data_IF_078234748753
#
_entry.id   IF_078234748753
#
_cell.length_a   1.000
_cell.length_b   1.000
_cell.length_c   1.000
_cell.angle_alpha   90.00
_cell.angle_beta   90.00
_cell.angle_gamma   90.00
#
_symmetry.space_group_name_H-M   'P 1'
#
loop_
_entity.id
_entity.type
_entity.pdbx_description
1 polymer ?
#
# COMPACT_ATOMS: atom_id res chain seq x y z
N UNK A 1 7.11 -2.87 -1.02
CA UNK A 1 6.81 -2.13 -0.01
C UNK A 1 7.79 -0.63 0.31
N UNK A 2 6.79 0.64 0.09
CA UNK A 2 7.63 1.89 -0.19
C UNK A 2 7.97 1.96 0.87
N UNK A 3 8.83 2.03 1.63
CA UNK A 3 9.51 1.82 2.71
C UNK A 3 10.14 3.57 2.84
N UNK A 4 9.45 4.47 4.45
CA UNK A 4 9.76 5.74 4.00
C UNK A 4 9.47 6.65 3.11
N UNK A 5 8.95 6.37 2.13
CA UNK A 5 7.99 7.23 1.50
C UNK A 5 9.01 6.80 -0.29
N UNK A 6 9.95 6.48 -0.05
CA UNK A 6 10.71 6.04 -1.04
C UNK A 6 9.93 4.65 -2.53
N UNK A 7 9.68 5.19 -3.34
CA UNK A 7 9.26 4.00 -4.56
C UNK A 7 10.43 2.97 -4.93
N UNK A 8 9.83 1.81 -4.38
CA UNK A 8 10.86 0.54 -4.47
C UNK A 8 11.27 0.36 -6.09
N UNK A 9 12.19 -0.34 -6.79
CA UNK A 9 12.46 -1.20 -7.61
C UNK A 9 11.94 -1.98 -8.07
N UNK A 10 10.40 -1.53 -9.06
CA UNK A 10 9.65 -2.43 -9.84
C UNK A 10 9.92 -2.78 -10.64
N UNK A 11 11.03 -1.99 -11.48
CA UNK A 11 11.10 -2.40 -13.05
C UNK A 11 11.93 -3.78 -12.56
N UNK A 12 13.10 -3.52 -11.76
CA UNK A 12 14.04 -5.10 -11.60
C UNK A 12 12.91 -6.12 -10.64
N UNK A 13 11.74 -5.76 -10.00
CA UNK A 13 10.57 -6.60 -9.96
C UNK A 13 10.22 -7.38 -11.25
N UNK A 14 9.36 -6.56 -11.43
CA UNK A 14 8.81 -7.15 -12.84
C UNK A 14 10.03 -7.88 -13.93
N UNK A 15 11.11 -6.97 -13.61
CA UNK A 15 11.92 -8.31 -14.63
C UNK A 15 12.45 -9.71 -13.60
N UNK A 16 12.00 -10.20 -12.34
CA UNK A 16 12.30 -11.25 -12.12
C UNK A 16 10.56 -12.08 -12.61
N UNK A 17 9.65 -11.38 -12.05
CA UNK A 17 8.21 -11.97 -12.41
C UNK A 17 7.93 -12.22 -13.97
N UNK A 18 9.20 -11.79 -14.66
CA UNK A 18 8.73 -12.38 -16.12
C UNK A 18 9.32 -13.27 -16.32
N UNK A 19 10.53 -13.39 -16.37
CA UNK A 19 11.54 -14.78 -15.97
C UNK A 19 11.24 -15.73 -15.50
N UNK A 20 9.66 -15.99 -14.70
CA UNK A 20 9.54 -16.77 -13.82
C UNK A 20 8.23 -17.51 -14.81
N UNK A 21 7.58 -16.33 -15.43
CA UNK A 21 5.64 -16.39 -16.06
C UNK A 21 5.69 -17.72 -16.38
N UNK A 22 6.56 -18.51 -16.84
CA UNK A 22 6.08 -19.83 -17.54
C UNK A 22 5.77 -21.15 -16.43
N UNK A 23 6.39 -20.53 -14.99
CA UNK A 23 5.99 -21.24 -13.92
C UNK A 23 4.74 -21.33 -13.13
N UNK A 24 3.74 -20.04 -13.77
CA UNK A 24 2.80 -19.53 -13.21
C UNK A 24 1.13 -20.14 -13.96
N UNK A 25 0.77 -20.47 -13.11
CA UNK A 25 -0.74 -21.35 -13.43
C UNK A 25 -1.65 -20.50 -12.61
N UNK A 26 -2.59 -20.11 -13.39
CA UNK A 26 -3.90 -19.36 -13.13
C UNK A 26 -4.74 -20.04 -12.61
N UNK A 27 -5.73 -19.54 -11.86
CA UNK A 27 -6.69 -20.27 -11.31
C UNK A 27 -8.30 -19.18 -11.43
N UNK A 28 -7.65 -18.64 -11.91
CA UNK A 28 -9.38 -18.09 -12.24
C UNK A 28 -8.97 -17.12 -13.56
N UNK A 29 -9.63 -16.09 -14.27
CA UNK A 29 -10.00 -15.54 -15.56
C UNK A 29 -9.14 -14.25 -15.23
N UNK A 30 -9.22 -13.78 -14.20
CA UNK A 30 -7.78 -12.44 -14.13
C UNK A 30 -6.75 -12.67 -14.07
N UNK A 31 -6.58 -14.01 -13.39
CA UNK A 31 -5.06 -14.40 -13.44
C UNK A 31 -4.69 -14.84 -14.79
N UNK A 32 -5.56 -15.22 -15.35
CA UNK A 32 -5.21 -16.34 -17.25
C UNK A 32 -4.92 -15.13 -18.05
N UNK A 33 -5.56 -13.82 -17.52
CA UNK A 33 -5.65 -12.22 -18.52
C UNK A 33 -4.55 -11.82 -17.96
N UNK A 34 -3.39 -11.69 -16.59
CA UNK A 34 -2.29 -11.14 -15.77
C UNK A 34 -1.30 -11.95 -16.69
N UNK A 35 -1.65 -13.15 -16.87
CA UNK A 35 -0.39 -14.18 -17.47
C UNK A 35 1.10 -14.59 -16.49
N UNK A 36 1.09 -13.61 -15.12
CA UNK A 36 2.15 -14.19 -14.61
C UNK A 36 1.09 -13.73 -12.96
N UNK A 37 2.43 -14.23 -11.98
CA UNK A 37 2.15 -13.39 -10.50
C UNK A 37 2.12 -11.42 -10.80
N UNK A 38 0.80 -11.22 -9.66
CA UNK A 38 0.53 -10.59 -9.87
C UNK A 38 1.61 -9.65 -8.73
N UNK A 39 1.68 -7.85 -9.02
CA UNK A 39 2.90 -7.42 -8.51
C UNK A 39 1.72 -6.13 -7.90
N UNK A 40 1.69 -6.44 -6.19
CA UNK A 40 1.48 -5.60 -5.34
C UNK A 40 1.94 -4.88 -4.65
N UNK A 41 1.92 -3.65 -4.90
CA UNK A 41 2.61 -2.65 -4.03
C UNK A 41 2.04 -2.15 -2.64
N UNK A 42 3.25 -2.01 -1.71
CA UNK A 42 2.57 -1.42 -0.52
C UNK A 42 2.82 -0.15 -0.22
N UNK A 43 1.83 0.89 -0.84
CA UNK A 43 2.45 2.29 -0.82
C UNK A 43 1.68 3.38 0.60
N UNK A 44 1.87 2.51 1.12
CA UNK A 44 1.41 3.51 2.47
C UNK A 44 2.11 4.46 3.36
N UNK A 45 3.17 4.78 2.46
CA UNK A 45 4.20 5.68 3.07
C UNK A 45 4.91 6.50 1.80
N UNK A 46 3.89 6.22 0.63
CA UNK A 46 4.68 6.96 -0.96
C UNK A 46 3.30 7.74 -1.38
N UNK A 47 2.77 8.01 -0.53
CA UNK A 47 1.35 8.63 -1.15
C UNK A 47 2.50 10.56 -1.82
N UNK A 48 2.10 10.22 -3.56
CA UNK A 48 3.07 11.83 -3.73
C UNK A 48 4.23 11.61 -4.08
N UNK A 49 4.76 10.13 -3.96
CA UNK A 49 6.15 9.84 -4.20
C UNK A 49 6.20 9.51 -5.80
N UNK A 50 7.42 9.83 -6.19
CA UNK A 50 7.39 9.13 -8.00
C UNK A 50 8.77 8.26 -8.00
N UNK A 51 8.70 7.76 -9.20
CA UNK A 51 9.91 7.30 -9.80
C UNK A 51 9.88 7.14 -11.21
N UNK A 52 11.07 7.50 -11.71
CA UNK A 52 11.37 7.40 -13.40
C UNK A 52 9.96 8.19 -13.98
N UNK A 53 9.73 9.31 -13.09
CA UNK A 53 8.31 10.19 -14.16
C UNK A 53 6.71 9.15 -13.50
N UNK A 54 7.07 8.50 -12.79
CA UNK A 54 5.62 7.94 -13.00
C UNK A 54 5.30 8.58 -11.49
N UNK A 55 3.78 8.43 -10.56
CA UNK A 55 4.05 8.64 -9.65
C UNK A 55 3.16 6.96 -8.68
N UNK A 56 3.58 7.19 -7.39
CA UNK A 56 3.15 5.81 -6.68
C UNK A 56 2.10 5.84 -6.97
N UNK A 57 1.14 4.31 -7.07
CA UNK A 57 0.00 3.95 -7.47
C UNK A 57 -0.29 3.59 -9.07
N UNK A 58 0.97 3.99 -9.79
CA UNK A 58 0.88 3.44 -11.22
C UNK A 58 1.65 2.97 -12.01
N UNK A 59 2.46 2.34 -10.59
CA UNK A 59 3.73 1.17 -11.51
C UNK A 59 3.55 0.10 -11.26
N UNK A 60 3.13 -0.17 -10.08
CA UNK A 60 2.53 -1.90 -9.88
C UNK A 60 1.44 -2.39 -10.29
N UNK A 61 1.25 -3.41 -10.67
CA UNK A 61 -0.52 -4.12 -11.17
C UNK A 61 -1.21 -3.50 -10.27
N UNK A 62 -0.97 -3.51 -8.81
CA UNK A 62 -2.14 -2.78 -7.62
C UNK A 62 -1.29 -2.50 -6.80
N UNK A 63 -1.72 -1.65 -6.72
CA UNK A 63 -1.00 -0.62 -4.94
C UNK A 63 -2.06 0.04 -4.07
N UNK A 64 -1.46 -0.40 -2.98
CA UNK A 64 -2.70 -0.45 -1.64
C UNK A 64 -2.08 1.41 -0.65
N UNK A 65 -3.00 2.17 -0.15
CA UNK A 65 -2.25 3.37 0.51
C UNK A 65 -2.98 3.52 1.71
N UNK A 66 -2.19 4.04 2.57
CA UNK A 66 -3.06 4.59 3.85
C UNK A 66 -3.01 5.69 4.23
N UNK A 67 -4.34 6.06 4.68
CA UNK A 67 -4.85 7.67 4.97
C UNK A 67 -4.80 7.59 6.65
N UNK A 68 -4.08 6.82 7.44
CA UNK A 68 -4.57 6.56 8.96
C UNK A 68 -4.04 7.98 9.44
N UNK A 69 -4.11 8.31 10.57
CA UNK A 69 -3.88 9.58 11.22
C UNK A 69 -2.29 10.36 10.87
N UNK A 70 -1.55 9.35 11.03
CA UNK A 70 -0.15 9.42 10.84
C UNK A 70 0.50 9.15 9.49
N UNK A 71 -0.09 9.13 8.36
CA UNK A 71 0.71 9.35 7.10
C UNK A 71 0.34 10.99 6.61
N UNK A 72 1.34 11.36 5.66
CA UNK A 72 1.66 12.66 5.29
C UNK A 72 0.03 12.70 4.93
N UNK A 73 -0.52 11.77 3.93
CA UNK A 73 -2.10 12.46 3.53
C UNK A 73 -3.16 11.61 4.26
N UNK A 74 -4.28 12.23 5.27
CA UNK A 74 -4.64 11.70 6.22
C UNK A 74 -6.50 11.84 6.00
N UNK A 75 -7.05 11.08 6.50
CA UNK A 75 -8.51 11.08 6.62
C UNK A 75 -8.91 10.97 7.93
N UNK A 76 -7.83 10.77 8.76
CA UNK A 76 -7.99 10.13 10.28
C UNK A 76 -7.72 8.34 10.53
N UNK A 77 -8.82 7.86 9.72
CA UNK A 77 -8.89 6.68 9.08
C UNK A 77 -9.22 6.72 7.56
N UNK A 78 -8.56 6.25 6.88
CA UNK A 78 -8.94 5.34 5.27
C UNK A 78 -7.64 4.93 4.84
N UNK A 79 -7.81 4.61 3.40
CA UNK A 79 -7.14 4.26 2.19
C UNK A 79 -7.36 4.19 1.36
N UNK A 80 -7.11 3.99 0.06
CA UNK A 80 -7.13 3.40 -1.43
C UNK A 80 -6.71 2.71 -2.03
N UNK A 81 -7.10 2.06 -3.34
CA UNK A 81 -6.30 0.91 -3.73
C UNK A 81 -6.36 1.25 -5.36
N UNK A 82 -5.65 1.53 -5.69
CA UNK A 82 -5.28 1.94 -7.40
C UNK A 82 -4.75 0.17 -8.12
N UNK A 83 -5.19 0.33 -9.34
CA UNK A 83 -4.33 -0.59 -10.17
C UNK A 83 -4.11 0.05 -11.61
N UNK A 84 -3.09 -0.72 -11.95
CA UNK A 84 -2.22 -0.40 -13.66
C UNK A 84 -2.50 -1.66 -14.41
N UNK A 85 -3.88 -2.11 -15.08
CA UNK A 85 -3.59 -3.35 -15.65
C UNK A 85 -3.47 -3.06 -17.14
N UNK A 86 -2.30 -3.35 -18.15
CA UNK A 86 -2.55 -2.74 -19.40
C UNK A 86 -3.77 -3.14 -20.30
N UNK A 87 -4.80 -3.76 -19.94
CA UNK A 87 -5.74 -4.25 -20.89
C UNK A 87 -6.89 -4.04 -20.03
N UNK A 88 -7.15 -2.82 -19.02
CA UNK A 88 -8.52 -2.64 -18.01
C UNK A 88 -9.27 -2.04 -18.80
N UNK A 89 -8.85 -1.59 -20.15
CA UNK A 89 -9.87 -1.17 -20.83
C UNK A 89 -10.74 -1.88 -21.91
N UNK A 90 -10.54 -3.22 -21.96
CA UNK A 90 -10.77 -4.27 -22.54
C UNK A 90 -12.01 -5.04 -22.16
N UNK A 91 -12.87 -5.24 -23.04
CA UNK A 91 -14.20 -5.69 -22.32
C UNK A 91 -13.38 -7.32 -21.65
N UNK A 92 -14.53 -7.93 -20.90
CA UNK A 92 -14.82 -8.89 -19.67
C UNK A 92 -15.26 -10.06 -20.78
N UNK A 93 -14.46 -10.32 -21.16
CA UNK A 93 -14.69 -12.11 -21.97
C UNK A 93 -14.48 -13.28 -21.60
N UNK A 94 -15.44 -13.35 -20.65
CA UNK A 94 -15.69 -14.83 -19.89
C UNK A 94 -16.85 -15.42 -20.60
N UNK A 95 -16.67 -16.49 -20.96
CA UNK A 95 -18.14 -17.89 -21.43
C UNK A 95 -19.14 -17.91 -20.80
N UNK A 96 -20.53 -17.08 -20.50
CA UNK A 96 -21.51 -17.68 -19.47
C UNK A 96 -21.51 -18.06 -18.46
N UNK A 97 -20.36 -17.85 -17.90
CA UNK A 97 -20.07 -18.56 -16.39
C UNK A 97 -19.57 -17.34 -16.06
N UNK A 98 -20.18 -16.86 -14.67
CA UNK A 98 -19.31 -15.74 -13.93
C UNK A 98 -18.06 -16.19 -13.23
N UNK A 99 -17.00 -14.88 -12.87
CA UNK A 99 -16.12 -14.83 -12.54
C UNK A 99 -15.51 -15.91 -11.22
N UNK A 100 -14.98 -16.96 -11.82
CA UNK A 100 -14.96 -18.12 -11.23
C UNK A 100 -13.71 -18.14 -10.35
N UNK A 101 -13.28 -18.03 -9.06
CA UNK A 101 -12.03 -17.76 -8.26
C UNK A 101 -12.05 -19.30 -7.88
N UNK A 102 -11.31 -20.53 -8.19
CA UNK A 102 -10.58 -21.50 -7.80
C UNK A 102 -10.40 -21.22 -6.39
N UNK A 103 -10.97 -22.16 -5.21
CA UNK A 103 -10.61 -22.47 -4.33
C UNK A 103 -10.88 -21.22 -3.32
N UNK A 104 -11.79 -19.97 -3.21
CA UNK A 104 -12.44 -19.52 -2.57
C UNK A 104 -13.70 -19.71 -2.82
N UNK A 105 -14.58 -20.78 -1.63
CA UNK A 105 -16.07 -20.89 -1.86
C UNK A 105 -16.51 -19.94 -1.33
N UNK A 106 -15.81 -18.38 -1.06
CA UNK A 106 -16.88 -17.25 -0.71
C UNK A 106 -17.05 -16.17 -1.35
N UNK A 107 -16.31 -16.19 -3.31
CA UNK A 107 -16.81 -15.58 -4.17
C UNK A 107 -17.96 -16.40 -5.08
N UNK A 108 -18.97 -15.77 -4.79
CA UNK A 108 -20.14 -16.08 -5.30
C UNK A 108 -19.95 -15.38 -6.77
N UNK A 109 -20.45 -16.19 -8.02
CA UNK A 109 -20.46 -15.98 -9.16
C UNK A 109 -20.71 -14.66 -9.43
N UNK A 110 -19.83 -13.28 -9.46
CA UNK A 110 -20.07 -11.89 -9.62
C UNK A 110 -20.93 -11.95 -11.14
N UNK A 111 -22.12 -11.44 -11.31
CA UNK A 111 -22.48 -11.20 -12.31
C UNK A 111 -22.00 -10.56 -13.53
N UNK A 112 -21.93 -11.14 -14.76
CA UNK A 112 -21.10 -10.32 -15.78
C UNK A 112 -22.12 -8.70 -16.01
N UNK A 113 -21.86 -7.48 -16.33
CA UNK A 113 -22.37 -6.90 -17.30
C UNK A 113 -21.83 -6.72 -18.07
N UNK A 114 -23.25 -6.92 -19.35
CA UNK A 114 -22.79 -6.60 -20.52
C UNK A 114 -22.24 -6.05 -21.29
N UNK A 115 -20.72 -5.65 -21.67
CA UNK A 115 -19.89 -4.78 -22.33
C UNK A 115 -19.22 -4.84 -21.02
N UNK A 116 -19.06 -4.71 -19.66
CA UNK A 116 -17.98 -4.33 -18.70
C UNK A 116 -17.11 -4.58 -19.08
N UNK A 117 -16.01 -3.76 -19.14
CA UNK A 117 -14.66 -3.69 -19.14
C UNK A 117 -13.66 -4.20 -17.58
N UNK A 118 -12.54 -4.99 -17.58
CA UNK A 118 -11.63 -5.13 -16.97
C UNK A 118 -11.79 -3.85 -15.20
N UNK A 119 -11.17 -2.75 -15.60
CA UNK A 119 -11.46 -1.75 -14.96
C UNK A 119 -12.68 -1.68 -14.18
N UNK A 120 -13.65 -1.23 -15.02
CA UNK A 120 -15.29 -1.13 -14.32
C UNK A 120 -15.57 -2.32 -13.39
N UNK A 121 -15.26 -3.83 -13.54
CA UNK A 121 -15.32 -5.06 -13.22
C UNK A 121 -14.74 -4.86 -11.60
N UNK A 122 -13.51 -4.69 -11.76
CA UNK A 122 -12.50 -3.91 -10.76
C UNK A 122 -12.73 -3.24 -9.91
N UNK A 123 -13.29 -2.00 -10.19
CA UNK A 123 -13.87 -1.41 -9.48
C UNK A 123 -15.45 -2.02 -8.48
N UNK A 124 -16.03 -2.39 -9.47
CA UNK A 124 -17.71 -3.21 -8.97
C UNK A 124 -17.46 -3.94 -7.90
N UNK A 125 -15.67 -5.15 -8.16
CA UNK A 125 -15.57 -5.69 -6.77
C UNK A 125 -14.99 -5.19 -5.64
N UNK A 126 -14.05 -4.21 -5.46
CA UNK A 126 -13.67 -3.16 -4.74
C UNK A 126 -14.77 -2.57 -3.81
N UNK A 127 -15.97 -2.22 -4.25
CA UNK A 127 -17.12 -1.59 -3.86
C UNK A 127 -17.85 -2.92 -3.22
N UNK A 128 -18.06 -4.20 -3.93
CA UNK A 128 -18.51 -5.40 -3.22
C UNK A 128 -17.82 -5.59 -1.72
N UNK A 129 -16.33 -5.60 -2.27
CA UNK A 129 -15.33 -6.04 -0.75
C UNK A 129 -15.38 -5.00 0.26
N UNK A 130 -15.46 -4.15 -0.08
CA UNK A 130 -15.85 -2.71 1.12
C UNK A 130 -17.42 -3.13 1.56
N UNK A 131 -18.11 -2.95 1.40
CA UNK A 131 -19.40 -2.43 1.97
C UNK A 131 -19.74 -4.09 1.72
N UNK A 132 -19.10 -4.87 2.39
CA UNK A 132 -19.88 -6.48 3.55
C UNK A 132 -20.98 -6.90 1.82
N UNK A 133 -20.11 -7.29 0.72
CA UNK A 133 -21.44 -7.62 -0.39
C UNK A 133 -22.26 -7.36 -0.70
N UNK A 134 -22.94 -6.23 -0.38
CA UNK A 134 -24.04 -5.49 -0.61
C UNK A 134 -24.07 -4.95 -2.30
N UNK A 135 -24.81 -5.26 -2.92
CA UNK A 135 -24.97 -4.85 -4.05
C UNK A 135 -25.61 -3.73 -4.82
N UNK A 136 -26.09 -2.83 -3.73
CA UNK A 136 -26.47 -1.63 -3.95
C UNK A 136 -25.99 -0.54 -3.04
N UNK A 137 -25.11 0.13 -3.68
CA UNK A 137 -25.19 1.84 -2.56
C UNK A 137 -26.17 2.22 -2.10
N UNK A 138 -26.09 3.41 -1.25
CA UNK A 138 -27.13 4.26 -0.64
C UNK A 138 -27.40 4.89 -1.33
N UNK A 139 -26.72 5.24 -2.56
CA UNK A 139 -27.35 6.41 -3.91
C UNK A 139 -28.38 5.82 -4.44
N UNK A 140 -28.16 4.06 -4.48
CA UNK A 140 -29.29 3.86 -5.31
C UNK A 140 -30.49 3.45 -4.44
N UNK A 141 -30.29 3.48 -3.58
CA UNK A 141 -31.17 3.54 -2.31
C UNK A 141 -32.35 3.56 -1.99
N UNK A 142 -32.31 5.58 -2.66
CA UNK A 142 -32.61 6.69 -2.10
C UNK A 142 -34.08 6.62 -3.53
N UNK A 143 -34.18 6.37 -4.26
CA UNK A 143 -34.61 5.60 -5.68
C UNK A 143 -36.47 5.04 -4.56
N UNK A 144 -37.40 5.98 -4.99
CA UNK A 144 -38.49 5.24 -4.38
C UNK A 144 -38.91 3.75 -4.98
N UNK A 145 -39.41 2.89 -3.92
CA UNK A 145 -39.47 1.69 -3.97
C UNK A 145 -37.96 0.90 -4.12
N UNK A 146 -37.24 1.30 -4.26
CA UNK A 146 -35.54 0.69 -4.10
C UNK A 146 -34.99 0.24 -2.76
N UNK A 147 -35.64 -0.22 -1.77
CA UNK A 147 -35.59 -0.68 -0.54
C UNK A 147 -34.66 -2.22 -0.53
N UNK A 148 -35.04 -2.81 -1.49
CA UNK A 148 -34.58 -4.40 -1.74
C UNK A 148 -33.08 -3.87 -2.38
N UNK A 149 -32.36 -5.11 -1.49
CA UNK A 149 -30.99 -5.16 -1.96
C UNK A 149 -30.33 -6.61 -1.25
N UNK A 150 -29.60 -6.85 -1.78
CA UNK A 150 -28.48 -8.58 -1.81
C UNK A 150 -27.48 -8.13 -1.07
N UNK A 151 -27.16 -9.79 -0.09
CA UNK A 151 -25.42 -9.52 0.77
C UNK A 151 -24.83 -10.43 -0.35
N UNK A 152 -24.33 -10.54 -1.48
CA UNK A 152 -23.60 -11.89 -2.35
C UNK A 152 -22.43 -12.46 -2.16
N UNK A 153 -21.78 -12.08 -0.68
CA UNK A 153 -20.43 -12.33 -0.14
C UNK A 153 -19.94 -11.75 1.37
N UNK A 154 -19.95 -12.30 1.59
CA UNK A 154 -19.92 -11.90 3.67
C UNK A 154 -18.62 -11.21 3.51
N UNK A 155 -18.20 -10.21 3.17
CA UNK A 155 -16.84 -9.55 2.74
C UNK A 155 -16.83 -8.34 4.13
N UNK A 156 -15.54 -7.27 3.75
CA UNK A 156 -15.25 -6.30 4.81
C UNK A 156 -16.20 -5.30 5.00
N UNK A 157 -16.46 -4.44 6.00
CA UNK A 157 -17.06 -3.18 5.76
C UNK A 157 -15.93 -2.19 6.36
N UNK A 158 -15.65 -1.94 5.40
CA UNK A 158 -14.36 -0.90 4.90
C UNK A 158 -14.58 0.57 4.07
N UNK A 159 -15.68 0.89 3.89
CA UNK A 159 -15.81 2.19 3.00
C UNK A 159 -15.53 3.53 4.25
N UNK A 160 -15.10 4.54 3.19
CA UNK A 160 -14.93 5.75 3.60
C UNK A 160 -16.03 6.36 3.62
N UNK A 161 -16.25 7.00 5.08
CA UNK A 161 -17.73 7.92 5.28
C UNK A 161 -17.12 9.03 4.84
N UNK A 162 -18.44 9.54 4.32
CA UNK A 162 -18.41 11.07 4.00
C UNK A 162 -18.02 12.38 4.70
N UNK A 163 -17.13 12.01 5.95
CA UNK A 163 -16.67 12.59 6.81
C UNK A 163 -15.17 12.74 6.82
N UNK A 164 -14.90 11.19 6.65
CA UNK A 164 -13.57 10.91 6.38
C UNK A 164 -13.09 11.33 4.96
N UNK A 165 -14.27 11.03 3.96
CA UNK A 165 -14.04 11.82 2.23
C UNK A 165 -13.85 13.80 2.53
N UNK A 166 -14.73 14.29 3.57
CA UNK A 166 -14.43 15.48 3.50
C UNK A 166 -13.30 16.23 3.73
N UNK A 167 -12.45 15.10 4.81
CA UNK A 167 -11.08 15.95 5.58
C UNK A 167 -10.14 15.64 4.41
N UNK A 168 -10.26 14.59 3.61
CA UNK A 168 -9.60 14.15 3.00
C UNK A 168 -9.54 15.12 1.26
N UNK A 169 -10.71 15.31 1.16
CA UNK A 169 -10.62 16.99 -0.15
C UNK A 169 -9.71 17.88 0.85
N UNK A 170 -9.90 18.43 1.57
CA UNK A 170 -8.82 20.01 2.28
C UNK A 170 -7.68 19.23 2.35
N UNK A 171 -7.49 18.11 2.57
CA UNK A 171 -6.14 17.56 2.62
C UNK A 171 -5.16 17.48 1.02
N UNK A 172 -5.84 17.43 0.46
CA UNK A 172 -5.68 17.44 -1.09
C UNK A 172 -5.46 18.62 -1.56
N UNK A 173 -5.94 19.78 -1.42
CA UNK A 173 -5.92 21.31 -1.30
C UNK A 173 -4.65 21.78 -0.87
N UNK A 174 -4.23 21.32 0.41
CA UNK A 174 -3.03 21.33 0.59
C UNK A 174 -1.63 20.61 0.88
N UNK A 175 -2.03 19.22 0.05
CA UNK A 175 -0.72 18.14 0.11
C UNK A 175 0.51 18.64 -0.83
N UNK A 176 0.49 19.59 -1.89
CA UNK A 176 1.78 19.75 -2.44
C UNK A 176 2.87 20.18 -1.30
N UNK A 177 2.05 21.70 -0.44
CA UNK A 177 2.91 22.37 0.37
C UNK A 177 3.10 21.67 1.56
N UNK A 178 2.35 20.94 2.00
CA UNK A 178 3.06 19.64 2.89
C UNK A 178 3.64 18.70 2.54
N UNK A 179 4.16 17.96 1.28
CA UNK A 179 5.51 17.69 0.31
C UNK A 179 6.21 18.34 0.72
N UNK A 180 6.21 19.80 -0.18
CA UNK A 180 7.50 20.61 -0.07
C UNK A 180 7.90 20.68 1.58
N UNK A 181 7.36 21.37 2.58
CA UNK A 181 7.07 21.08 3.41
C UNK A 181 8.84 20.25 4.42
N UNK A 182 8.06 18.53 3.78
CA UNK A 182 8.61 17.79 3.97
C UNK A 182 9.71 17.43 3.78
N UNK A 183 10.14 17.56 2.28
CA UNK A 183 11.32 17.72 1.70
C UNK A 183 12.54 19.02 2.17
N UNK A 184 12.13 20.33 2.30
CA UNK A 184 13.12 20.94 3.52
C UNK A 184 13.35 20.44 4.55
N UNK A 185 12.64 20.00 5.62
CA UNK A 185 13.05 19.06 6.88
C UNK A 185 14.34 17.97 6.33
N UNK A 186 13.75 17.20 5.34
CA UNK A 186 14.49 15.80 5.31
C UNK A 186 15.96 16.83 4.26
N UNK A 187 16.20 17.83 3.78
CA UNK A 187 17.12 18.42 2.97
C UNK A 187 18.18 19.12 4.20
N UNK A 188 17.15 19.49 5.46
CA UNK A 188 17.92 19.80 6.50
C UNK A 188 18.65 19.00 7.89
N UNK A 189 18.09 17.92 7.19
CA UNK A 189 18.36 16.58 8.45
C UNK A 189 19.55 16.15 6.87
N UNK A 190 19.96 15.72 5.92
CA UNK A 190 20.81 15.37 5.29
C UNK A 190 21.67 16.40 5.44
N UNK A 191 21.84 17.54 5.72
CA UNK A 191 22.77 18.37 5.50
C UNK A 191 23.57 18.30 7.27
N UNK A 192 22.88 18.32 7.71
CA UNK A 192 23.23 18.31 9.37
C UNK A 192 23.60 16.77 9.79
N UNK A 193 23.27 15.60 9.53
CA UNK A 193 23.67 14.02 9.42
C UNK A 193 25.37 13.72 8.49
N UNK A 194 25.28 14.66 7.54
CA UNK A 194 26.14 13.89 6.00
C UNK A 194 27.76 13.68 6.73
N UNK A 195 28.14 14.24 8.34
CA UNK A 195 29.48 14.31 8.79
C UNK A 195 29.93 12.70 9.97
N UNK A 196 28.11 12.56 10.31
CA UNK A 196 27.95 11.60 11.05
C UNK A 196 28.28 10.03 10.65
N UNK A 197 28.57 9.37 11.60
CA UNK A 197 28.79 7.56 10.94
C UNK A 197 27.36 7.39 10.82
N UNK A 198 26.47 7.51 10.17
CA UNK A 198 24.83 7.12 10.07
C UNK A 198 24.67 6.33 8.72
N UNK A 199 23.94 6.24 8.17
CA UNK A 199 23.20 5.27 7.31
C UNK A 199 21.66 6.24 6.69
N UNK A 200 21.82 6.70 6.15
CA UNK A 200 20.43 7.25 5.88
C UNK A 200 19.29 6.72 4.66
N UNK A 201 18.42 7.08 4.89
CA UNK A 201 17.59 6.66 3.29
C UNK A 201 17.52 8.13 2.29
N UNK A 202 17.98 7.52 0.99
CA UNK A 202 18.50 8.26 0.00
C UNK A 202 17.12 8.80 -0.40
N UNK A 203 16.28 10.12 0.07
CA UNK A 203 15.06 10.48 -0.54
C UNK A 203 14.92 11.29 -1.79
N UNK A 204 16.24 11.46 -2.56
CA UNK A 204 15.76 12.23 -3.55
C UNK A 204 17.08 11.80 -4.33
N UNK A 205 16.52 11.35 -5.80
CA UNK A 205 17.64 10.54 -7.00
C UNK A 205 17.26 11.25 -8.06
N UNK A 206 18.11 10.57 -8.94
CA UNK A 206 18.37 11.31 -10.45
C UNK A 206 17.24 10.92 -11.07
N UNK A 207 16.22 9.28 -10.32
CA UNK A 207 14.91 8.69 -10.96
C UNK A 207 14.11 8.87 -10.32
N UNK A 208 13.96 9.02 -9.23
CA UNK A 208 13.04 9.36 -8.23
C UNK A 208 12.94 10.67 -7.24
N UNK A 209 11.61 11.06 -6.78
CA UNK A 209 12.13 11.86 -5.00
C UNK A 209 10.22 10.82 -4.32
N UNK A 210 10.98 11.00 -3.04
CA UNK A 210 9.92 9.96 -2.16
C UNK A 210 8.80 11.02 -1.70
N UNK A 211 8.05 10.33 -0.79
CA UNK A 211 7.17 11.42 -0.34
C UNK A 211 7.81 12.13 1.08
N UNK A 212 8.71 11.31 1.45
CA UNK A 212 9.31 12.31 2.70
C UNK A 212 8.78 11.90 4.16
N UNK A 213 8.32 10.32 3.78
CA UNK A 213 7.37 9.84 5.11
C UNK A 213 7.95 9.89 5.87
N UNK A 214 9.11 8.88 6.54
CA UNK A 214 9.74 9.11 7.54
C UNK A 214 11.05 9.18 7.09
N UNK A 215 12.04 9.94 8.34
CA UNK A 215 13.37 10.06 7.91
C UNK A 215 13.96 8.72 9.11
N UNK A 216 14.26 7.93 8.15
CA UNK A 216 15.30 6.75 8.78
C UNK A 216 16.61 6.74 8.88
N UNK A 217 17.22 6.85 10.37
CA UNK A 217 18.56 6.94 10.70
C UNK A 217 19.14 5.39 11.51
N UNK A 218 20.01 4.81 10.51
CA UNK A 218 21.08 3.68 10.71
C UNK A 218 22.16 4.44 11.73
N UNK A 219 22.96 3.96 12.85
CA UNK A 219 23.59 3.80 13.62
C UNK A 219 24.95 3.18 13.16
N UNK A 220 25.56 2.95 12.50
CA UNK A 220 26.92 2.60 11.68
C UNK A 220 27.93 1.72 12.84
N UNK A 221 27.98 0.83 13.47
CA UNK A 221 28.48 0.05 14.31
C UNK A 221 28.49 0.54 15.98
N UNK A 222 26.93 0.47 15.68
CA UNK A 222 26.54 0.72 17.66
C UNK A 222 25.20 -0.41 17.33
N UNK A 223 25.50 -0.70 18.73
CA UNK A 223 24.40 -1.88 19.23
C UNK A 223 22.86 -1.53 19.42
N UNK A 224 21.88 -2.16 19.64
CA UNK A 224 20.70 -1.90 20.08
C UNK A 224 20.84 -1.22 21.62
N UNK A 225 21.42 -1.09 22.09
CA UNK A 225 21.50 -0.48 23.47
C UNK A 225 22.18 0.56 23.12
N UNK A 226 23.01 1.00 22.34
CA UNK A 226 23.38 2.01 22.00
C UNK A 226 22.23 2.84 21.26
N UNK A 227 21.51 2.31 20.58
CA UNK A 227 20.65 3.04 19.67
C UNK A 227 19.45 3.36 20.97
N UNK A 228 19.22 2.63 21.82
CA UNK A 228 18.24 2.80 22.82
C UNK A 228 18.21 3.72 23.68
N UNK A 229 19.91 4.06 24.06
CA UNK A 229 20.18 5.88 24.73
C UNK A 229 20.14 6.96 23.68
N UNK A 230 20.38 6.68 22.75
CA UNK A 230 20.22 7.88 21.64
C UNK A 230 18.39 8.52 21.72
N UNK A 231 17.82 7.45 21.68
CA UNK A 231 16.38 7.62 21.47
C UNK A 231 15.65 8.00 22.74
N UNK A 232 16.39 8.06 23.95
CA UNK A 232 16.34 8.36 25.62
C UNK A 232 16.89 9.78 25.23
N UNK A 233 18.05 10.20 25.17
CA UNK A 233 18.60 11.30 25.00
C UNK A 233 18.02 12.38 24.10
N UNK A 234 17.22 11.96 22.94
CA UNK A 234 16.32 12.78 21.81
C UNK A 234 14.99 12.84 22.51
N UNK A 235 14.59 12.03 23.51
CA UNK A 235 13.52 12.10 24.35
C UNK A 235 13.82 13.24 25.16
N UNK A 236 14.60 13.23 25.86
CA UNK A 236 14.69 14.48 27.10
C UNK A 236 15.58 16.07 26.48
N UNK A 237 15.54 15.64 24.93
CA UNK A 237 16.14 16.87 24.27
C UNK A 237 14.04 17.24 23.83
N UNK A 238 13.62 17.01 23.79
CA UNK A 238 11.91 17.01 23.86
C UNK A 238 11.77 16.47 21.78
N UNK A 239 12.46 15.76 21.54
CA UNK A 239 13.03 14.74 20.37
C UNK A 239 12.47 13.52 20.04
N UNK A 240 10.69 13.01 20.21
CA UNK A 240 10.32 11.88 19.98
C UNK A 240 11.28 11.27 18.82
N UNK A 241 11.44 10.02 18.73
CA UNK A 241 12.26 8.93 18.15
C UNK A 241 11.69 7.72 18.36
N UNK A 242 11.38 6.95 17.24
CA UNK A 242 10.53 5.64 17.27
C UNK A 242 12.06 4.85 16.42
N UNK A 243 11.35 3.17 16.59
CA UNK A 243 12.31 1.87 15.91
C UNK A 243 11.05 1.59 14.55
N UNK A 244 11.56 1.69 13.61
CA UNK A 244 10.87 0.90 12.69
C UNK A 244 11.63 -0.16 11.60
N UNK A 245 11.37 -0.83 12.14
CA UNK A 245 10.20 -1.95 13.40
C UNK A 245 11.43 -3.14 14.32
N UNK A 246 10.16 -2.72 15.53
CA UNK A 246 11.18 -5.06 15.67
C UNK A 246 11.13 -5.72 14.55
N UNK A 247 11.29 -6.09 14.44
CA UNK A 247 11.28 -7.61 13.66
C UNK A 247 9.94 -8.38 14.33
N UNK A 248 8.90 -8.70 13.31
CA UNK A 248 7.57 -9.52 13.78
C UNK A 248 7.94 -10.84 14.45
N UNK A 249 8.65 -11.56 13.74
CA UNK A 249 9.64 -12.62 14.61
C UNK A 249 9.70 -12.87 15.83
N UNK A 250 10.02 -11.29 16.84
CA UNK A 250 10.29 -10.94 17.97
C UNK A 250 8.84 -10.74 18.38
N UNK A 251 7.79 -10.74 17.84
CA UNK A 251 6.45 -10.31 18.63
C UNK A 251 5.91 -11.59 19.30
N UNK A 252 5.25 -11.83 19.87
CA UNK A 252 4.61 -12.65 20.88
C UNK A 252 4.08 -13.37 20.08
N UNK A 253 2.78 -12.76 18.93
CA UNK A 253 1.82 -13.17 18.63
C UNK A 253 2.49 -14.30 17.73
N UNK A 254 4.16 -13.66 16.35
CA UNK A 254 4.78 -14.43 16.10
C UNK A 254 5.31 -15.57 16.34
N UNK A 255 5.73 -15.29 17.54
CA UNK A 255 6.21 -16.41 18.13
C UNK A 255 5.47 -17.29 18.33
N UNK A 256 3.93 -17.45 18.57
CA UNK A 256 3.14 -18.09 18.78
C UNK A 256 2.88 -19.31 17.92
N UNK A 257 3.38 -18.47 16.36
CA UNK A 257 2.85 -19.22 15.19
C UNK A 257 4.21 -19.76 14.80
N UNK A 258 5.33 -19.90 15.98
CA UNK A 258 6.74 -20.33 15.53
C UNK A 258 7.83 -20.18 14.58
N UNK A 259 7.54 -18.38 14.41
CA UNK A 259 8.53 -18.00 13.98
C UNK A 259 9.87 -17.30 14.62
N UNK A 260 11.02 -17.77 14.52
CA UNK A 260 12.07 -17.33 15.47
C UNK A 260 13.06 -16.59 14.49
N UNK A 261 13.33 -15.21 15.56
CA UNK A 261 14.01 -14.31 15.02
C UNK A 261 15.59 -15.01 14.02
N UNK A 262 16.31 -16.02 15.03
CA UNK A 262 17.06 -16.45 13.78
C UNK A 262 17.22 -16.93 12.64
N UNK A 263 15.89 -17.58 12.37
CA UNK A 263 15.26 -17.74 10.80
C UNK A 263 15.78 -16.08 9.98
N UNK A 264 15.78 -15.48 10.42
CA UNK A 264 15.87 -14.04 9.89
C UNK A 264 16.80 -13.00 10.29
N UNK A 265 18.20 -13.37 9.88
CA UNK A 265 19.59 -12.94 10.30
C UNK A 265 19.60 -11.31 10.01
N UNK A 266 18.95 -10.95 8.40
CA UNK A 266 19.07 -9.87 7.76
C UNK A 266 17.95 -8.81 8.80
N UNK A 267 17.11 -9.35 9.41
CA UNK A 267 16.00 -8.49 9.88
C UNK A 267 16.36 -7.98 11.21
N UNK A 268 17.53 -9.04 11.81
CA UNK A 268 18.13 -8.65 12.89
C UNK A 268 18.87 -7.71 12.93
N UNK A 269 19.92 -8.07 12.34
CA UNK A 269 20.80 -7.20 12.05
C UNK A 269 20.72 -5.78 11.68
N UNK A 270 19.59 -5.53 11.04
CA UNK A 270 18.75 -4.02 10.76
C UNK A 270 18.31 -3.76 12.03
N UNK A 271 17.45 -4.31 13.04
CA UNK A 271 17.03 -3.83 14.25
C UNK A 271 18.17 -3.14 14.99
N UNK A 272 19.64 -4.19 15.05
CA UNK A 272 20.24 -3.90 16.28
C UNK A 272 20.86 -2.72 16.09
#
# INVERSE_FOLDING_TARGET
>A
VDLGGIVADYDRVFEIVETKKGLFKPNNALQAKIGRIVVSADCAHSFGANRKGKMAGEIADFSSFSFHAVKNFTTAEGGALTWHLPFGNEPVLVNGEGLMVQGYDYLPNVPKKKGETWNELLYRLGQLFSLHGQNKDALAKTKLGAWEYDIIGPWYKCNMTDIMAALGLVQMERYDGLLKRRQMIVEKYDGALKDLNVAVLNHKGADHCSSHHLYLVRLLGKTREDANRVIEQMAERGIACNVHYKPLPMMTAYKALGFDIKDYPNAYHLFE
#
